data_IF_334849185629
#
_entry.id   IF_334849185629
#
_cell.length_a   1.000
_cell.length_b   1.000
_cell.length_c   1.000
_cell.angle_alpha   90.00
_cell.angle_beta   90.00
_cell.angle_gamma   90.00
#
_symmetry.space_group_name_H-M   'P 1'
#
loop_
_entity.id
_entity.type
_entity.pdbx_description
1 polymer ?
#
# COMPACT_ATOMS: atom_id res chain seq x y z
N UNK A 1 -3.44 9.58 -25.41
CA UNK A 1 -3.72 10.12 -24.19
C UNK A 1 -4.51 9.77 -23.87
N UNK A 2 -4.99 8.52 -22.99
CA UNK A 2 -6.46 8.11 -22.81
C UNK A 2 -7.04 8.80 -21.60
N UNK A 3 -5.94 8.98 -19.91
CA UNK A 3 -6.24 9.84 -19.04
C UNK A 3 -6.37 11.25 -19.41
N UNK A 4 -7.42 11.59 -18.96
CA UNK A 4 -7.68 13.67 -18.91
C UNK A 4 -6.66 14.09 -18.06
N UNK A 5 -6.54 15.46 -17.94
CA UNK A 5 -5.79 16.23 -17.23
C UNK A 5 -5.65 15.92 -15.87
N UNK A 6 -7.20 16.43 -15.35
CA UNK A 6 -7.66 15.73 -13.80
C UNK A 6 -7.06 13.99 -13.50
N UNK A 7 -7.09 13.05 -14.25
CA UNK A 7 -6.68 11.98 -13.69
C UNK A 7 -5.21 11.88 -13.80
N UNK A 8 -4.49 12.67 -14.73
CA UNK A 8 -3.08 12.18 -14.46
C UNK A 8 -2.62 13.41 -13.07
N UNK A 9 -3.22 14.36 -13.07
CA UNK A 9 -3.03 14.70 -11.38
C UNK A 9 -3.43 14.28 -10.06
N UNK A 10 -4.41 13.24 -10.02
CA UNK A 10 -4.45 12.01 -9.26
C UNK A 10 -3.23 11.14 -9.25
N UNK A 11 -3.19 10.86 -10.38
CA UNK A 11 -2.14 9.64 -10.48
C UNK A 11 -1.08 9.61 -9.87
N UNK A 12 -0.63 11.36 -10.10
CA UNK A 12 0.98 11.99 -10.12
C UNK A 12 0.71 12.12 -8.84
N UNK A 13 -0.01 12.82 -7.84
CA UNK A 13 -0.23 12.67 -6.56
C UNK A 13 -0.22 11.61 -5.77
N UNK A 14 -1.08 10.39 -6.25
CA UNK A 14 -1.43 9.46 -5.41
C UNK A 14 0.59 8.69 -5.40
N UNK A 15 1.04 8.85 -6.26
CA UNK A 15 2.00 8.69 -6.37
C UNK A 15 3.10 9.32 -5.26
N UNK A 16 2.81 10.92 -5.59
CA UNK A 16 3.67 11.11 -4.57
C UNK A 16 3.59 11.22 -3.03
N UNK A 17 2.33 11.19 -2.69
CA UNK A 17 1.76 10.78 -1.48
C UNK A 17 2.23 9.81 -0.69
N UNK A 18 2.33 8.69 -1.77
CA UNK A 18 2.95 7.47 -0.63
C UNK A 18 4.64 7.45 -0.67
N UNK A 19 5.16 8.39 -1.53
CA UNK A 19 6.46 8.44 -1.45
C UNK A 19 7.05 9.17 -0.30
N UNK A 20 5.84 10.45 -0.08
CA UNK A 20 6.23 11.25 0.91
C UNK A 20 5.80 10.70 2.39
N UNK A 21 4.97 9.56 2.56
CA UNK A 21 4.47 8.47 3.48
C UNK A 21 5.51 8.01 3.89
N UNK A 22 6.66 6.93 2.87
CA UNK A 22 7.51 6.70 3.44
C UNK A 22 8.76 7.67 4.09
N UNK A 23 8.49 8.95 3.28
CA UNK A 23 9.94 9.42 4.15
C UNK A 23 9.44 10.08 5.13
N UNK A 24 7.93 10.36 5.38
CA UNK A 24 7.56 10.56 6.75
C UNK A 24 8.17 9.30 8.02
N UNK A 25 7.62 8.01 7.74
CA UNK A 25 8.21 6.87 8.52
C UNK A 25 9.79 6.90 8.50
N UNK A 26 10.36 6.95 7.83
CA UNK A 26 11.58 6.94 7.91
C UNK A 26 11.96 7.84 9.38
N UNK A 27 11.93 8.95 8.94
CA UNK A 27 12.05 10.43 9.49
C UNK A 27 11.54 10.07 11.31
N UNK A 28 9.83 9.58 11.41
CA UNK A 28 9.34 9.20 12.22
C UNK A 28 10.33 8.22 13.30
N UNK A 29 10.62 6.70 12.51
CA UNK A 29 11.62 5.95 13.30
C UNK A 29 13.03 6.59 13.60
N UNK A 30 13.43 7.45 13.00
CA UNK A 30 14.90 8.25 13.35
C UNK A 30 14.15 8.96 14.61
N UNK A 31 13.41 9.63 14.23
CA UNK A 31 12.90 10.93 15.71
C UNK A 31 12.64 10.18 17.03
N UNK A 32 12.56 8.65 16.77
CA UNK A 32 11.78 8.14 18.25
C UNK A 32 12.81 7.17 18.08
N UNK A 33 14.24 7.24 17.88
CA UNK A 33 15.34 6.13 17.66
C UNK A 33 14.93 4.79 17.88
N UNK A 34 13.91 4.59 16.78
CA UNK A 34 13.49 2.98 16.73
C UNK A 34 13.91 2.08 15.37
N UNK A 35 15.23 1.84 15.19
CA UNK A 35 15.68 0.94 13.68
C UNK A 35 14.76 0.61 13.23
N UNK A 36 13.72 -0.02 13.62
CA UNK A 36 12.33 -1.26 12.72
C UNK A 36 11.64 -0.01 12.49
N UNK A 37 10.82 0.80 12.91
CA UNK A 37 10.15 1.99 12.73
C UNK A 37 10.82 2.56 11.56
N UNK A 38 11.80 2.92 11.76
CA UNK A 38 12.87 3.88 10.54
C UNK A 38 13.10 2.53 8.99
N UNK A 39 13.42 1.75 9.44
CA UNK A 39 13.44 0.34 8.44
C UNK A 39 11.54 0.46 7.58
N UNK A 40 11.10 0.44 8.72
CA UNK A 40 9.34 0.02 7.99
C UNK A 40 9.53 1.34 6.54
N UNK A 41 9.59 2.90 6.61
CA UNK A 41 9.55 3.76 5.81
C UNK A 41 10.55 3.22 4.52
N UNK A 42 11.48 2.28 5.12
CA UNK A 42 12.51 2.52 3.60
C UNK A 42 12.16 0.67 2.69
N UNK A 43 11.20 -0.05 3.73
CA UNK A 43 9.86 -1.22 3.04
C UNK A 43 8.63 -0.88 2.02
N UNK A 44 8.67 0.77 2.33
CA UNK A 44 7.46 0.93 1.56
C UNK A 44 7.80 1.41 0.68
N UNK A 45 8.73 1.31 -0.13
CA UNK A 45 9.80 1.90 -1.26
C UNK A 45 9.49 0.94 -2.62
N UNK A 46 9.61 -0.40 -2.32
CA UNK A 46 9.10 -1.29 -3.41
C UNK A 46 7.68 -0.85 -3.98
N UNK A 47 7.04 -0.59 -3.41
CA UNK A 47 5.35 -0.18 -3.99
C UNK A 47 5.41 1.28 -4.53
N UNK A 48 5.98 2.31 -4.28
CA UNK A 48 6.44 3.47 -4.51
C UNK A 48 7.19 3.28 -6.10
N UNK A 49 8.02 2.23 -6.20
CA UNK A 49 8.06 1.95 -7.62
C UNK A 49 7.58 1.61 -8.59
N UNK A 50 6.53 0.28 -7.59
CA UNK A 50 5.87 0.18 -8.81
C UNK A 50 4.67 1.15 -9.08
N UNK A 51 4.27 1.96 -8.82
CA UNK A 51 3.38 2.95 -9.31
C UNK A 51 3.68 4.11 -10.31
N UNK A 52 5.58 4.06 -10.27
CA UNK A 52 6.04 4.55 -11.35
C UNK A 52 6.18 3.40 -12.36
N UNK A 53 6.32 2.32 -12.54
CA UNK A 53 5.49 1.62 -14.08
C UNK A 53 4.15 1.88 -14.33
N UNK A 54 3.14 1.84 -13.85
CA UNK A 54 1.92 2.05 -13.81
C UNK A 54 1.50 3.31 -14.60
N UNK A 55 2.44 5.02 -13.93
CA UNK A 55 2.74 5.52 -14.74
C UNK A 55 3.35 5.70 -15.79
N UNK A 56 4.15 4.84 -16.30
CA UNK A 56 4.79 4.84 -17.40
C UNK A 56 4.31 3.85 -18.24
N UNK A 57 3.40 2.92 -17.69
CA UNK A 57 2.52 2.40 -18.92
C UNK A 57 1.45 3.73 -19.53
N UNK A 58 0.87 4.28 -18.73
CA UNK A 58 0.18 5.75 -19.12
C UNK A 58 0.64 6.51 -20.20
N UNK A 59 1.72 6.75 -20.04
CA UNK A 59 2.46 7.30 -20.84
C UNK A 59 3.17 6.64 -22.02
N UNK A 60 3.11 5.60 -22.26
CA UNK A 60 2.77 4.83 -23.12
C UNK A 60 1.63 4.66 -23.94
N UNK A 61 0.72 4.85 -23.59
CA UNK A 61 -0.60 5.01 -24.01
C UNK A 61 -1.33 3.95 -23.95
N UNK A 62 -1.06 2.97 -22.84
CA UNK A 62 -1.59 1.67 -22.30
C UNK A 62 -1.22 0.49 -23.48
N UNK A 63 0.09 0.96 -24.00
CA UNK A 63 0.56 -0.17 -24.83
C UNK A 63 1.59 -1.35 -24.72
N UNK A 64 2.00 -1.21 -23.52
CA UNK A 64 3.02 -1.78 -23.21
C UNK A 64 2.96 -2.57 -21.66
N UNK A 65 2.31 -3.71 -22.00
CA UNK A 65 1.73 -4.49 -21.02
C UNK A 65 2.63 -5.01 -19.75
N UNK A 66 3.83 -5.30 -20.45
CA UNK A 66 4.85 -5.60 -19.64
C UNK A 66 5.38 -4.68 -18.62
N UNK A 67 4.88 -3.26 -18.46
CA UNK A 67 5.33 -2.65 -17.70
C UNK A 67 4.07 -2.88 -15.90
N UNK A 68 2.70 -3.29 -16.52
CA UNK A 68 1.54 -4.02 -15.58
C UNK A 68 2.46 -5.17 -14.79
N UNK A 69 2.77 -5.86 -15.73
CA UNK A 69 3.45 -6.96 -15.08
C UNK A 69 4.75 -7.05 -13.81
N UNK A 70 5.80 -5.72 -14.17
CA UNK A 70 6.54 -5.40 -13.38
C UNK A 70 6.43 -4.20 -12.63
N UNK A 71 5.13 -4.07 -12.45
CA UNK A 71 4.55 -3.17 -11.55
C UNK A 71 4.15 -3.97 -10.43
N UNK A 72 3.45 -5.12 -10.70
CA UNK A 72 3.14 -6.43 -9.91
C UNK A 72 3.94 -6.56 -9.22
N UNK A 73 4.72 -7.87 -10.12
CA UNK A 73 6.27 -7.92 -9.40
C UNK A 73 7.04 -7.50 -7.89
N UNK A 74 6.63 -6.19 -8.33
CA UNK A 74 7.21 -5.04 -8.00
C UNK A 74 6.45 -5.05 -6.59
N UNK A 75 5.02 -5.04 -6.60
CA UNK A 75 4.17 -4.61 -5.34
C UNK A 75 4.48 -6.19 -4.60
N UNK A 76 4.29 -7.43 -5.17
CA UNK A 76 4.82 -8.71 -4.36
C UNK A 76 6.02 -8.45 -3.43
N UNK A 77 7.06 -8.06 -4.03
CA UNK A 77 8.44 -7.63 -3.42
C UNK A 77 7.73 -6.32 -2.33
N UNK A 78 7.22 -5.44 -2.58
CA UNK A 78 6.79 -4.44 -1.70
C UNK A 78 5.91 -5.20 -0.62
N UNK A 79 4.74 -5.92 -0.82
CA UNK A 79 3.79 -6.60 -0.03
C UNK A 79 4.63 -7.31 1.17
N UNK A 80 5.86 -8.35 0.54
CA UNK A 80 6.92 -9.13 1.56
C UNK A 80 7.24 -7.70 2.37
N UNK A 81 8.12 -7.19 1.58
CA UNK A 81 8.86 -6.23 2.44
C UNK A 81 8.11 -6.04 3.66
N UNK A 82 6.85 -5.49 3.34
CA UNK A 82 5.45 -4.68 4.91
C UNK A 82 5.32 -5.69 5.57
N UNK A 83 5.55 -6.98 5.34
CA UNK A 83 5.05 -7.87 6.36
C UNK A 83 6.17 -8.32 6.75
N UNK A 84 7.38 -8.09 6.28
CA UNK A 84 8.77 -8.57 6.93
C UNK A 84 9.33 -7.29 8.17
N UNK A 85 8.60 -5.91 7.67
CA UNK A 85 8.95 -4.97 8.29
C UNK A 85 8.17 -4.84 9.62
N UNK A 86 6.68 -5.24 9.34
CA UNK A 86 5.98 -5.29 10.90
C UNK A 86 5.93 -6.28 11.68
N UNK A 87 6.58 -7.96 11.11
CA UNK A 87 6.63 -8.77 11.58
C UNK A 87 8.19 -8.22 12.27
N UNK A 88 9.51 -7.48 12.30
CA UNK A 88 10.31 -7.01 12.78
C UNK A 88 9.39 -6.14 13.78
N UNK A 89 8.79 -5.19 14.01
CA UNK A 89 8.04 -4.42 14.87
C UNK A 89 7.26 -5.42 15.94
N UNK A 90 6.73 -6.36 15.55
CA UNK A 90 6.14 -6.99 16.60
C UNK A 90 6.87 -7.61 17.53
N UNK A 91 8.27 -8.37 17.07
CA UNK A 91 9.03 -8.75 17.89
C UNK A 91 9.43 -8.25 19.01
N UNK A 92 10.07 -7.05 18.39
CA UNK A 92 10.12 -5.35 19.97
C UNK A 92 9.38 -5.19 20.34
N UNK A 93 7.89 -5.07 20.01
CA UNK A 93 6.92 -4.89 20.45
C UNK A 93 6.44 -6.14 21.38
N UNK A 94 6.92 -7.43 21.21
CA UNK A 94 6.11 -8.23 22.67
C UNK A 94 6.55 -10.05 22.55
N UNK A 95 6.26 -11.11 22.91
CA UNK A 95 6.21 -12.49 22.69
C UNK A 95 6.03 -12.54 21.70
N UNK A 96 7.08 -12.90 20.85
CA UNK A 96 7.29 -13.14 19.39
C UNK A 96 6.56 -14.68 18.39
N UNK A 97 5.68 -15.61 19.53
CA UNK A 97 5.48 -16.79 18.53
C UNK A 97 3.99 -16.97 18.54
N UNK A 98 3.15 -16.23 19.31
CA UNK A 98 1.57 -15.97 18.53
C UNK A 98 1.41 -15.16 17.81
N UNK A 99 1.76 -14.36 17.10
CA UNK A 99 1.58 -13.53 16.30
C UNK A 99 1.86 -14.16 14.90
N UNK A 100 3.14 -14.86 14.40
CA UNK A 100 3.28 -15.45 13.14
C UNK A 100 2.24 -16.54 12.64
N UNK A 101 1.51 -17.83 13.77
CA UNK A 101 0.53 -18.46 13.44
C UNK A 101 -1.08 -17.82 13.15
N UNK A 102 -1.08 -16.59 13.52
CA UNK A 102 -2.22 -16.03 13.40
C UNK A 102 -2.29 -15.16 12.17
N UNK A 103 -1.23 -15.11 11.86
CA UNK A 103 -0.58 -14.10 10.15
C UNK A 103 -0.94 -15.08 8.77
N UNK A 104 -0.62 -16.15 9.34
CA UNK A 104 -1.02 -16.94 8.28
C UNK A 104 -2.25 -17.73 8.24
N UNK A 105 -3.03 -18.12 9.01
CA UNK A 105 -4.45 -17.77 9.54
C UNK A 105 -5.75 -17.09 8.85
N UNK A 106 -5.19 -16.38 9.01
CA UNK A 106 -5.70 -14.91 8.09
C UNK A 106 -5.63 -14.10 6.67
N UNK A 107 -4.74 -14.92 6.46
CA UNK A 107 -4.46 -14.20 4.63
C UNK A 107 -5.59 -15.83 3.64
N UNK A 108 -6.29 -16.66 4.11
CA UNK A 108 -6.71 -17.63 3.83
C UNK A 108 -8.16 -17.67 2.69
N UNK A 109 -8.97 -16.35 2.76
CA UNK A 109 -9.98 -16.21 2.10
C UNK A 109 -10.45 -15.13 1.11
N UNK A 110 -9.30 -14.32 0.73
CA UNK A 110 -9.54 -13.79 -0.52
C UNK A 110 -9.36 -14.21 -1.67
N UNK A 111 -9.89 -14.87 -3.14
CA UNK A 111 -9.44 -14.80 -4.22
C UNK A 111 -9.68 -13.63 -5.10
N UNK A 112 -8.70 -12.35 -5.12
CA UNK A 112 -9.24 -11.63 -5.68
C UNK A 112 -8.75 -11.79 -7.65
N UNK A 113 -9.72 -12.46 -8.32
CA UNK A 113 -9.46 -12.58 -9.97
C UNK A 113 -9.73 -11.27 -10.74
N UNK A 114 -8.59 -10.85 -10.81
CA UNK A 114 -8.68 -9.73 -11.92
C UNK A 114 -8.25 -9.84 -13.34
N UNK A 115 -8.66 -10.10 -14.00
CA UNK A 115 -8.65 -10.00 -16.22
C UNK A 115 -7.69 -9.12 -16.44
N UNK A 116 -6.32 -8.48 -15.76
CA UNK A 116 -5.68 -6.85 -16.87
C UNK A 116 -5.19 -7.49 -17.87
N UNK A 117 -4.43 -6.55 -18.73
CA UNK A 117 -3.80 -6.85 -19.77
C UNK A 117 -2.39 -7.65 -19.17
N UNK A 118 -1.99 -8.86 -19.45
CA UNK A 118 -0.72 -9.17 -18.64
C UNK A 118 -0.12 -9.81 -20.08
N UNK A 119 1.72 -9.68 -20.29
CA UNK A 119 2.15 -10.11 -21.37
C UNK A 119 2.97 -11.61 -20.70
N UNK A 120 3.09 -11.50 -19.32
CA UNK A 120 3.21 -12.95 -18.90
C UNK A 120 2.11 -13.71 -18.78
N UNK A 121 1.26 -13.66 -18.89
CA UNK A 121 0.38 -15.19 -19.34
C UNK A 121 -0.86 -14.81 -17.61
N UNK A 122 -2.24 -15.11 -18.25
CA UNK A 122 -3.04 -15.24 -17.05
C UNK A 122 -2.80 -15.88 -15.83
N UNK A 123 -2.21 -17.05 -15.52
CA UNK A 123 -2.19 -18.29 -14.61
C UNK A 123 -0.75 -17.18 -14.12
N UNK A 124 0.21 -16.72 -14.56
CA UNK A 124 1.15 -16.23 -13.84
C UNK A 124 1.47 -14.95 -13.15
N UNK A 125 0.14 -14.14 -13.73
CA UNK A 125 -0.21 -13.10 -13.02
C UNK A 125 -1.46 -13.13 -12.00
N UNK A 126 -2.66 -14.48 -11.81
CA UNK A 126 -3.44 -14.69 -11.23
C UNK A 126 -2.34 -15.14 -9.79
N UNK A 127 -1.43 -16.11 -10.25
CA UNK A 127 -0.66 -16.37 -8.86
C UNK A 127 0.03 -15.32 -8.04
N UNK A 128 0.72 -14.13 -8.69
CA UNK A 128 1.54 -13.54 -8.33
C UNK A 128 0.35 -11.87 -7.29
N UNK A 129 -1.14 -12.20 -8.12
CA UNK A 129 -2.37 -11.10 -7.53
C UNK A 129 -2.69 -11.78 -6.17
N UNK A 130 -2.46 -13.33 -6.32
CA UNK A 130 -3.29 -13.91 -5.16
C UNK A 130 -2.24 -14.15 -3.87
N UNK A 131 -1.08 -14.56 -4.31
CA UNK A 131 0.10 -14.47 -3.05
C UNK A 131 0.02 -13.47 -2.74
N UNK A 132 0.29 -12.23 -3.31
CA UNK A 132 0.22 -10.30 -2.78
C UNK A 132 -0.07 -10.01 -2.25
N UNK A 133 -1.95 -10.65 -2.36
CA UNK A 133 -3.24 -10.32 -1.38
C UNK A 133 -3.21 -11.24 0.14
N UNK A 134 -2.73 -12.42 -0.06
CA UNK A 134 -2.26 -13.00 1.33
C UNK A 134 -1.33 -12.91 2.25
N UNK A 135 0.09 -12.01 1.36
CA UNK A 135 1.01 -11.06 1.90
C UNK A 135 0.10 -9.66 2.44
N UNK A 136 -0.39 -9.32 1.30
CA UNK A 136 -0.71 -7.91 2.02
C UNK A 136 -1.55 -8.06 3.37
N UNK A 137 -2.61 -9.02 3.48
CA UNK A 137 -3.84 -9.47 4.56
C UNK A 137 -3.12 -9.30 5.70
N UNK A 138 -1.97 -10.34 5.39
CA UNK A 138 -1.11 -10.58 6.68
C UNK A 138 -0.57 -9.48 7.24
N UNK A 139 0.39 -8.41 5.84
CA UNK A 139 0.77 -7.21 6.84
C UNK A 139 -0.91 -6.57 7.70
N UNK A 140 -1.34 -5.97 6.70
CA UNK A 140 -2.63 -5.69 7.44
C UNK A 140 -3.08 -6.27 8.95
N UNK A 141 -3.07 -7.43 9.13
CA UNK A 141 -3.53 -7.92 10.72
C UNK A 141 -2.43 -7.80 11.57
N UNK A 142 -0.75 -7.49 11.37
CA UNK A 142 -0.06 -7.25 11.56
C UNK A 142 0.21 -5.75 12.24
N UNK A 143 -0.34 -4.96 11.29
CA UNK A 143 -0.53 -3.27 11.36
C UNK A 143 -1.45 -3.50 13.08
N UNK A 144 -2.82 -3.91 12.87
CA UNK A 144 -3.61 -4.25 13.90
C UNK A 144 -3.03 -4.58 15.54
N UNK A 145 -2.38 -5.59 15.27
CA UNK A 145 -1.50 -6.45 16.29
C UNK A 145 -0.26 -5.34 16.98
N UNK A 146 0.47 -4.32 15.87
CA UNK A 146 1.29 -3.78 16.84
C UNK A 146 0.17 -2.74 17.48
N UNK A 147 -0.61 -1.95 17.25
CA UNK A 147 -1.32 -1.02 17.48
C UNK A 147 -2.03 -1.62 18.84
N UNK A 148 -2.44 -2.96 18.91
CA UNK A 148 -3.04 -3.37 20.05
C UNK A 148 -2.06 -3.05 21.66
N UNK A 149 -0.39 -3.72 20.65
CA UNK A 149 0.82 -4.10 22.09
C UNK A 149 1.33 -2.62 22.24
N UNK A 150 1.13 -1.82 21.56
CA UNK A 150 1.64 -0.34 21.25
C UNK A 150 0.89 0.68 20.83
N UNK A 151 -0.27 0.76 21.10
CA UNK A 151 -1.04 2.10 20.48
C UNK A 151 -0.26 3.58 20.60
N UNK A 152 1.24 3.51 21.17
CA UNK A 152 1.36 5.39 20.50
C UNK A 152 2.72 4.99 19.44
N UNK A 153 2.47 3.71 18.96
CA UNK A 153 3.76 3.87 18.00
C UNK A 153 3.05 4.13 16.54
N UNK A 154 2.17 3.49 16.26
CA UNK A 154 1.41 4.00 15.02
C UNK A 154 -0.28 4.69 15.26
N UNK A 155 -0.49 5.56 14.86
CA UNK A 155 -1.41 6.18 14.56
C UNK A 155 -2.71 5.83 14.10
N UNK A 156 -4.14 5.64 14.76
CA UNK A 156 -5.00 4.83 14.26
C UNK A 156 -5.71 5.11 12.74
N UNK A 157 -5.14 6.29 12.79
CA UNK A 157 -5.25 7.12 11.10
C UNK A 157 -4.29 6.47 9.75
N UNK A 158 -3.00 5.80 10.00
CA UNK A 158 -2.52 5.37 9.64
C UNK A 158 -2.58 3.58 9.23
N UNK A 159 -3.17 3.12 10.43
CA UNK A 159 -3.50 2.12 10.72
C UNK A 159 -4.94 1.44 9.38
N UNK A 160 -5.66 2.87 9.82
CA UNK A 160 -6.68 3.22 8.81
C UNK A 160 -6.73 3.33 7.03
N UNK A 161 -5.85 4.25 7.16
CA UNK A 161 -5.31 4.12 5.58
C UNK A 161 -4.99 2.88 4.45
N UNK A 162 -4.18 1.71 5.35
CA UNK A 162 -3.91 0.66 4.65
C UNK A 162 -4.85 0.07 4.51
N UNK A 163 -5.87 0.37 5.67
CA UNK A 163 -7.09 -0.75 5.30
C UNK A 163 -7.79 -0.64 4.34
N UNK A 164 -7.64 0.85 4.05
CA UNK A 164 -8.78 1.95 3.17
C UNK A 164 -8.31 1.22 1.65
N UNK A 165 -7.04 1.00 1.84
CA UNK A 165 -6.47 0.10 0.46
C UNK A 165 -8.00 -0.66 -0.58
N UNK A 166 -7.93 -1.57 1.17
CA UNK A 166 -9.08 -2.70 0.53
C UNK A 166 -10.29 -1.89 -0.16
N UNK A 167 -11.00 -0.95 0.43
CA UNK A 167 -12.06 0.10 0.00
C UNK A 167 -11.32 0.27 -1.91
N UNK A 168 -10.31 0.63 -1.54
CA UNK A 168 -10.17 1.07 -3.12
C UNK A 168 -9.85 -0.01 -4.03
N UNK A 169 -9.62 -1.02 -4.06
CA UNK A 169 -9.56 -2.07 -4.49
C UNK A 169 -10.77 -3.33 -5.31
N UNK A 170 -11.80 -2.81 -3.86
CA UNK A 170 -13.35 -3.61 -4.27
C UNK A 170 -13.69 -2.71 -4.99
N UNK A 171 -13.86 -1.32 -4.77
CA UNK A 171 -14.34 -0.17 -5.72
C UNK A 171 -14.14 -0.54 -6.86
N UNK A 172 -12.34 -0.47 -7.30
CA UNK A 172 -11.71 -0.42 -8.48
C UNK A 172 -12.11 -1.92 -9.31
N UNK A 173 -12.32 -2.90 -9.18
CA UNK A 173 -12.82 -4.23 -9.53
C UNK A 173 -14.44 -3.78 -10.09
N UNK A 174 -15.15 -2.67 -9.07
CA UNK A 174 -16.34 -3.17 -9.42
C UNK A 174 -16.36 -2.00 -10.69
N UNK A 175 -16.01 -0.84 -10.57
CA UNK A 175 -15.70 0.23 -11.48
C UNK A 175 -15.16 -0.56 -13.05
N UNK A 176 -13.92 -1.64 -12.79
CA UNK A 176 -13.42 -2.19 -13.76
C UNK A 176 -14.65 -2.53 -14.80
N UNK A 177 -15.50 -3.55 -14.03
CA UNK A 177 -16.77 -4.63 -14.55
C UNK A 177 -18.02 -3.49 -14.89
N UNK A 178 -18.04 -2.25 -14.60
CA UNK A 178 -18.92 -1.55 -14.61
C UNK A 178 -18.63 -0.58 -16.26
N UNK A 179 -16.77 -0.51 -16.44
CA UNK A 179 -16.18 -0.29 -17.66
C UNK A 179 -16.43 -1.10 -19.11
N UNK A 180 -15.87 -2.13 -18.48
CA UNK A 180 -15.63 -3.19 -19.54
C UNK A 180 -17.27 -3.73 -19.46
N UNK A 181 -17.71 -4.38 -18.97
CA UNK A 181 -18.78 -5.03 -19.30
C UNK A 181 -20.30 -4.57 -19.48
N UNK A 182 -20.41 -3.51 -18.82
CA UNK A 182 -21.89 -2.65 -19.11
C UNK A 182 -21.57 -1.69 -19.78
N UNK A 183 -20.39 -0.71 -20.10
CA UNK A 183 -20.46 0.26 -21.31
C UNK A 183 -19.26 -0.18 -22.16
N UNK A 184 -19.30 -0.97 -22.25
CA UNK A 184 -18.11 -1.99 -23.80
C UNK A 184 -16.63 -1.10 -23.68
N UNK A 185 -15.72 -0.54 -23.02
CA UNK A 185 -14.64 0.17 -22.66
C UNK A 185 -13.68 -0.97 -22.78
N UNK A 186 -12.60 -0.60 -23.21
CA UNK A 186 -11.70 -1.92 -23.44
C UNK A 186 -11.07 -2.28 -22.04
N UNK A 187 -11.36 -1.13 -21.29
CA UNK A 187 -9.89 -1.80 -19.76
C UNK A 187 -10.79 -0.07 -18.97
N UNK A 188 -10.43 -0.42 -17.66
CA UNK A 188 -10.83 0.52 -16.93
C UNK A 188 -10.19 2.48 -16.99
N UNK A 189 -9.39 2.47 -17.65
CA UNK A 189 -8.36 3.39 -18.18
C UNK A 189 -8.86 3.97 -19.50
N UNK A 190 -9.75 3.48 -20.58
CA UNK A 190 -10.66 3.77 -21.37
C UNK A 190 -11.96 4.97 -20.77
N UNK A 191 -12.31 4.63 -19.22
CA UNK A 191 -13.62 5.30 -18.80
C UNK A 191 -12.59 6.40 -17.55
N UNK A 192 -12.75 7.09 -18.32
CA UNK A 192 -12.09 8.65 -17.37
C UNK A 192 -12.63 8.84 -15.95
N UNK A 193 -13.95 8.84 -16.04
CA UNK A 193 -14.96 9.19 -14.94
C UNK A 193 -14.88 8.02 -13.96
N UNK A 194 -14.61 6.57 -14.28
CA UNK A 194 -14.41 5.73 -13.45
C UNK A 194 -13.28 5.19 -12.87
N UNK A 195 -12.05 5.17 -13.88
CA UNK A 195 -10.79 5.14 -13.56
C UNK A 195 -10.50 6.50 -12.62
N UNK A 196 -10.95 8.20 -12.63
CA UNK A 196 -10.53 8.73 -11.75
C UNK A 196 -11.03 8.60 -10.63
N UNK A 197 -12.13 7.96 -10.42
CA UNK A 197 -12.92 8.22 -8.89
C UNK A 197 -12.33 7.30 -8.24
N UNK A 198 -11.84 5.76 -9.05
CA UNK A 198 -11.03 4.89 -8.29
C UNK A 198 -9.98 5.12 -8.02
N UNK A 199 -8.86 6.14 -8.64
CA UNK A 199 -7.84 6.41 -8.63
C UNK A 199 -7.87 7.32 -7.05
N UNK A 200 -8.70 8.34 -6.96
CA UNK A 200 -9.14 8.80 -5.87
C UNK A 200 -9.67 9.07 -4.67
N UNK A 201 -9.57 7.36 -4.63
CA UNK A 201 -9.46 6.37 -3.40
C UNK A 201 -8.62 6.11 -2.80
N UNK A 202 -7.46 5.64 -3.52
CA UNK A 202 -5.94 5.38 -3.52
C UNK A 202 -5.27 6.59 -2.90
N UNK A 203 -5.68 8.20 -3.44
CA UNK A 203 -5.26 9.08 -2.81
C UNK A 203 -5.79 9.40 -1.62
N UNK A 204 -7.34 9.18 -1.27
CA UNK A 204 -7.49 9.20 0.41
C UNK A 204 -6.87 8.41 1.06
N UNK A 205 -6.24 7.02 0.94
CA UNK A 205 -5.68 6.25 1.64
C UNK A 205 -4.55 6.54 2.09
N UNK A 206 -4.10 7.04 0.93
CA UNK A 206 -2.32 7.88 1.13
C UNK A 206 -2.14 8.79 2.20
N UNK A 207 -3.28 10.01 2.13
CA UNK A 207 -3.24 10.85 2.86
C UNK A 207 -3.79 10.54 4.69
N UNK A 208 -5.06 9.84 4.38
CA UNK A 208 -4.75 9.00 5.97
C UNK A 208 -3.06 8.81 6.48
N UNK A 209 -2.93 7.68 5.34
CA UNK A 209 -1.22 7.35 5.65
C UNK A 209 -0.55 8.26 6.19
N UNK A 210 0.03 9.52 5.40
CA UNK A 210 0.54 10.85 5.43
C UNK A 210 0.14 11.54 6.37
N UNK A 211 -1.20 11.72 6.83
CA UNK A 211 -1.61 12.81 8.34
C UNK A 211 -1.56 11.93 9.33
N UNK A 212 -1.60 10.69 9.27
CA UNK A 212 -1.14 9.81 10.49
C UNK A 212 -0.02 9.94 10.97
N UNK A 213 0.71 9.39 9.99
CA UNK A 213 2.24 9.57 10.44
C UNK A 213 2.85 10.63 10.87
N UNK A 214 2.11 11.72 10.06
CA UNK A 214 2.21 13.07 10.29
C UNK A 214 1.76 13.59 11.98
N UNK A 215 0.46 13.37 12.43
CA UNK A 215 0.76 13.35 13.73
C UNK A 215 1.23 13.00 15.02
N UNK A 216 1.73 11.79 14.37
CA UNK A 216 2.85 10.51 15.26
C UNK A 216 4.42 11.74 15.19
N UNK A 217 5.09 12.38 14.08
CA UNK A 217 5.87 13.50 14.42
C UNK A 217 5.80 14.59 15.09
N UNK A 218 4.36 14.92 15.20
CA UNK A 218 3.56 15.95 15.85
C UNK A 218 4.08 15.76 17.77
N UNK A 219 3.38 14.19 17.94
CA UNK A 219 3.36 14.14 19.38
C UNK A 219 4.64 13.74 19.72
N UNK A 220 5.87 13.69 18.50
CA UNK A 220 7.15 12.72 19.40
C UNK A 220 8.22 14.33 19.69
N UNK A 221 7.04 15.30 18.74
CA UNK A 221 8.67 16.50 18.84
C UNK A 221 7.51 17.27 19.94
N UNK A 222 6.24 17.09 20.58
CA UNK A 222 6.00 17.71 21.84
C UNK A 222 6.78 16.65 23.17
N UNK A 223 7.20 15.67 22.69
CA UNK A 223 7.64 14.69 24.04
C UNK A 223 6.43 13.82 24.36
N UNK A 224 5.60 13.53 23.28
CA UNK A 224 4.40 12.69 24.07
C UNK A 224 4.92 10.78 23.58
N UNK A 225 5.39 10.85 23.04
CA UNK A 225 5.91 9.94 22.68
C UNK A 225 7.79 9.51 23.11
N UNK A 226 7.76 8.71 24.11
CA UNK A 226 9.51 8.62 24.37
C UNK A 226 10.41 7.94 23.59
N UNK A 227 10.90 8.34 22.93
CA UNK A 227 11.98 7.68 22.10
C UNK A 227 13.10 7.53 23.61
N UNK A 228 13.75 6.45 23.08
CA UNK A 228 15.38 5.86 23.96
C UNK A 228 16.01 6.25 24.06
N UNK A 229 16.00 8.02 24.57
CA UNK A 229 16.98 8.82 25.07
C UNK A 229 16.88 9.13 26.42
N UNK A 230 17.43 7.97 27.24
CA UNK A 230 18.06 7.99 28.61
C UNK A 230 19.22 6.71 28.36
N UNK A 231 20.09 7.24 27.58
CA UNK A 231 21.33 6.76 27.38
C UNK A 231 22.48 7.95 27.03
N UNK A 232 23.22 8.36 28.33
CA UNK A 232 23.89 9.61 28.39
C UNK A 232 24.89 9.80 27.11
#
# INVERSE_FOLDING_TARGET
MLLSLPNWLIHISSSLEWGIAALLMYRYGKMIGRRDVERFGLFMIPHWVGSWFVLAYHISGDSVPILLDLSETVNLAGSISLLYATSRILKTTGNGKKGAETLMAAGGLFLISGRPQSFMGEDIFDAILQISSVVYLSFLVSLIMIRKRDPQLLSGLTVAGFWFVLVFISVTVFFMYLSTDVRGYQTLSHDDLMHGAAESLLTISNLMIVLGIHHQIKKAEQGLIQGSSSVR
#
